data_IF_167461797810
#
_entry.id   IF_167461797810
#
_cell.length_a   1.000
_cell.length_b   1.000
_cell.length_c   1.000
_cell.angle_alpha   90.00
_cell.angle_beta   90.00
_cell.angle_gamma   90.00
#
_symmetry.space_group_name_H-M   'P 1'
#
loop_
_entity.id
_entity.type
_entity.pdbx_description
1 polymer ?
#
# COMPACT_ATOMS: atom_id res chain seq x y z
N UNK A 1 -1.04 -16.09 16.70
CA UNK A 1 -1.26 -15.84 15.31
C UNK A 1 -1.15 -14.44 15.18
N UNK A 2 -0.37 -14.11 14.45
CA UNK A 2 -0.36 -12.20 13.87
C UNK A 2 -0.98 -11.65 13.27
N UNK A 3 -2.47 -10.85 13.73
CA UNK A 3 -3.02 -10.36 13.31
C UNK A 3 -2.62 -9.88 12.28
N UNK A 4 -2.77 -10.37 11.09
CA UNK A 4 -2.20 -8.99 9.61
C UNK A 4 -3.12 -7.68 9.70
N UNK A 5 -2.92 -6.95 9.51
CA UNK A 5 -3.75 -5.68 9.58
C UNK A 5 -3.90 -5.43 8.37
N UNK A 6 -5.37 -5.68 8.25
CA UNK A 6 -6.14 -5.41 7.40
C UNK A 6 -6.00 -4.18 6.18
N UNK A 7 -5.39 -3.32 6.92
CA UNK A 7 -4.87 -2.05 5.66
C UNK A 7 -3.73 -2.02 5.67
N UNK A 8 -3.18 -2.86 5.58
CA UNK A 8 -1.56 -3.03 5.47
C UNK A 8 -1.29 -3.66 3.78
N UNK A 9 -1.41 -2.52 2.85
CA UNK A 9 -1.55 -2.77 1.22
C UNK A 9 0.32 -3.16 0.93
N UNK A 10 1.31 -3.21 1.54
CA UNK A 10 1.88 -3.65 0.71
C UNK A 10 3.99 -2.72 1.97
N UNK A 11 4.99 -3.19 0.72
CA UNK A 11 6.21 -2.30 0.91
C UNK A 11 6.76 -1.45 -0.11
N UNK A 12 7.63 0.04 0.46
CA UNK A 12 7.90 0.52 -0.78
C UNK A 12 9.07 -0.20 -1.14
N UNK A 13 8.88 -0.23 -2.33
CA UNK A 13 10.10 -1.03 -3.59
C UNK A 13 11.54 0.30 -4.04
N UNK A 14 10.56 1.79 -4.03
CA UNK A 14 11.38 2.95 -4.95
C UNK A 14 10.72 4.11 -5.10
N UNK A 15 11.38 5.33 -4.82
CA UNK A 15 10.73 6.61 -4.45
C UNK A 15 11.59 7.15 -5.81
N UNK A 16 11.13 8.27 -6.87
CA UNK A 16 11.52 8.99 -7.42
C UNK A 16 10.53 10.53 -7.34
N UNK A 17 11.10 11.20 -6.96
CA UNK A 17 10.22 12.45 -6.58
C UNK A 17 9.15 12.41 -5.86
N UNK A 18 8.01 12.64 -6.66
CA UNK A 18 6.62 12.45 -5.60
C UNK A 18 6.13 10.80 -6.20
N UNK A 19 6.74 10.07 -6.85
CA UNK A 19 6.41 8.82 -7.23
C UNK A 19 6.65 7.95 -6.52
N UNK A 20 5.54 6.85 -5.98
CA UNK A 20 6.27 5.93 -5.20
C UNK A 20 5.78 4.26 -5.38
N UNK A 21 6.98 3.53 -5.53
CA UNK A 21 6.54 2.50 -6.10
C UNK A 21 6.51 1.01 -5.19
N UNK A 22 5.52 0.43 -5.25
CA UNK A 22 4.87 -0.27 -3.75
C UNK A 22 4.84 -1.41 -4.37
N UNK A 23 5.21 -2.44 -3.27
CA UNK A 23 5.28 -3.98 -4.08
C UNK A 23 3.91 -4.45 -3.01
N UNK A 24 2.58 -4.79 -4.02
CA UNK A 24 1.69 -5.36 -2.89
C UNK A 24 1.66 -6.31 -2.33
N UNK A 25 1.63 -6.75 -0.68
CA UNK A 25 1.60 -7.40 -0.13
C UNK A 25 0.58 -8.79 -0.51
N UNK A 26 0.86 -10.00 -0.43
CA UNK A 26 0.19 -11.11 -0.61
C UNK A 26 -1.45 -11.36 -0.12
N UNK A 27 -1.49 -10.53 1.08
CA UNK A 27 -2.51 -10.40 1.78
C UNK A 27 -4.20 -9.61 1.13
N UNK A 28 -3.54 -8.82 0.28
CA UNK A 28 -3.86 -7.88 -0.85
C UNK A 28 -4.49 -8.46 -2.15
N UNK A 29 -4.43 -9.73 -1.99
CA UNK A 29 -4.53 -10.80 -3.11
C UNK A 29 -6.01 -10.48 -4.22
N UNK A 30 -6.85 -10.04 -4.22
CA UNK A 30 -7.99 -9.70 -4.85
C UNK A 30 -8.31 -8.34 -4.94
N UNK A 31 -7.35 -7.41 -4.32
CA UNK A 31 -7.96 -5.99 -4.51
C UNK A 31 -8.85 -5.32 -3.42
N UNK A 32 -9.60 -6.58 -2.71
CA UNK A 32 -10.78 -6.37 -2.27
C UNK A 32 -10.43 -6.93 -0.79
N UNK A 33 -10.06 -5.99 0.16
CA UNK A 33 -9.95 -6.55 1.52
C UNK A 33 -10.94 -6.43 2.56
N UNK A 34 -11.38 -7.03 3.33
CA UNK A 34 -12.41 -6.99 3.98
C UNK A 34 -11.73 -5.95 5.74
N UNK A 35 -12.39 -5.03 5.54
CA UNK A 35 -11.85 -3.94 6.76
C UNK A 35 -13.23 -3.78 7.53
N UNK A 36 -13.44 -4.06 8.60
CA UNK A 36 -14.80 -3.82 9.54
C UNK A 36 -15.86 -4.32 8.72
N UNK A 37 -15.77 -5.48 8.21
CA UNK A 37 -16.95 -6.05 7.38
C UNK A 37 -17.80 -5.45 6.45
N UNK A 38 -16.90 -4.38 5.88
CA UNK A 38 -17.07 -4.24 4.83
C UNK A 38 -16.04 -4.32 3.10
N UNK A 39 -16.04 -4.41 2.37
CA UNK A 39 -15.51 -4.64 1.14
C UNK A 39 -14.73 -3.40 0.58
N UNK A 40 -13.90 -2.98 0.61
CA UNK A 40 -12.58 -2.13 0.00
C UNK A 40 -12.39 -2.58 -1.18
N UNK A 41 -12.06 -1.37 -2.21
CA UNK A 41 -11.50 -1.83 -3.50
C UNK A 41 -9.77 -0.90 -3.42
N UNK A 42 -9.37 -1.50 -3.45
CA UNK A 42 -7.77 -0.91 -3.25
C UNK A 42 -6.77 -1.48 -3.76
N UNK A 43 -5.81 -0.75 -4.30
CA UNK A 43 -4.96 -0.99 -5.25
C UNK A 43 -5.23 -0.88 -6.66
N UNK A 44 -5.85 -0.35 -6.76
CA UNK A 44 -6.21 0.28 -8.36
C UNK A 44 -6.34 1.47 -8.41
N UNK A 45 -6.00 2.05 -9.81
CA UNK A 45 -5.75 3.32 -10.31
C UNK A 45 -6.91 4.34 -9.47
N UNK A 46 -6.62 4.87 -9.31
CA UNK A 46 -7.41 6.00 -8.46
C UNK A 46 -7.98 6.04 -7.42
N UNK A 47 -7.21 4.71 -6.36
CA UNK A 47 -7.13 4.54 -4.63
C UNK A 47 -6.33 5.39 -4.08
N UNK A 48 -7.12 5.95 -3.04
CA UNK A 48 -5.83 6.81 -2.20
C UNK A 48 -5.35 5.94 -1.20
N UNK A 49 -4.59 6.05 -0.90
CA UNK A 49 -3.21 5.47 -0.26
C UNK A 49 -2.52 6.59 1.16
N UNK A 50 -2.57 5.90 2.30
CA UNK A 50 -1.64 6.44 3.18
C UNK A 50 -0.25 6.10 3.62
N UNK A 51 0.77 6.38 3.53
CA UNK A 51 2.10 6.22 4.05
C UNK A 51 2.27 6.84 5.28
N UNK A 52 2.37 5.82 6.15
CA UNK A 52 2.99 6.18 7.72
C UNK A 52 4.85 6.92 7.90
N UNK A 53 4.97 8.01 8.13
CA UNK A 53 6.74 8.24 8.66
C UNK A 53 6.66 8.82 9.26
N UNK A 54 6.40 7.94 10.47
CA UNK A 54 7.44 8.13 11.91
C UNK A 54 6.29 9.19 12.18
N UNK A 55 6.50 10.68 12.26
CA UNK A 55 5.65 11.51 13.18
C UNK A 55 4.92 12.20 11.86
N UNK A 56 4.74 11.88 10.45
CA UNK A 56 3.74 12.49 9.50
C UNK A 56 3.36 11.06 8.64
N UNK A 57 1.98 11.33 8.52
CA UNK A 57 1.34 10.54 7.01
C UNK A 57 1.73 11.46 5.69
N UNK A 58 2.14 11.05 4.83
CA UNK A 58 2.18 10.92 3.26
C UNK A 58 0.94 10.59 2.57
N UNK A 59 -0.20 11.20 2.08
CA UNK A 59 -0.89 10.90 0.98
C UNK A 59 -0.84 10.81 -0.35
N UNK A 60 -1.22 10.20 -0.61
CA UNK A 60 -1.08 9.71 -2.48
C UNK A 60 -2.24 9.18 -2.72
N UNK A 61 -2.42 9.23 -4.53
CA UNK A 61 -3.41 8.35 -5.10
C UNK A 61 -2.49 7.32 -5.94
N UNK A 62 -3.12 6.21 -6.50
CA UNK A 62 -2.43 5.21 -7.01
C UNK A 62 -2.89 5.68 -8.65
N UNK A 63 -1.18 5.72 -9.51
CA UNK A 63 -1.82 6.46 -10.66
C UNK A 63 -1.24 5.24 -11.64
N UNK A 64 -0.88 3.98 -11.61
CA UNK A 64 -0.29 2.74 -11.69
C UNK A 64 -0.38 1.15 -11.22
N UNK A 65 -0.81 0.34 -12.17
CA UNK A 65 -0.98 -1.12 -11.67
C UNK A 65 -0.13 -2.09 -12.46
N UNK A 66 0.70 -2.39 -12.08
CA UNK A 66 1.60 -3.52 -12.57
C UNK A 66 1.17 -5.11 -12.28
N UNK A 67 1.77 -5.90 -12.77
CA UNK A 67 2.05 -7.20 -12.64
C UNK A 67 3.24 -7.99 -13.07
N UNK A 68 4.36 -8.18 -12.63
CA UNK A 68 5.38 -8.45 -13.41
C UNK A 68 5.72 -9.80 -13.33
N UNK A 69 5.03 -10.93 -14.43
CA UNK A 69 4.79 -12.17 -14.50
C UNK A 69 6.61 -12.25 -15.33
N UNK A 70 7.46 -12.86 -14.46
CA UNK A 70 8.31 -13.12 -14.59
C UNK A 70 8.60 -14.27 -13.15
N UNK A 71 8.83 -15.77 -14.30
CA UNK A 71 9.09 -17.20 -13.71
C UNK A 71 10.36 -17.70 -13.22
N UNK A 72 10.45 -18.04 -11.82
CA UNK A 72 12.24 -18.48 -11.68
C UNK A 72 12.51 -17.25 -9.97
N UNK A 73 12.75 -17.97 -9.18
CA UNK A 73 12.65 -18.17 -8.10
C UNK A 73 12.16 -16.66 -7.13
N UNK A 74 10.77 -17.89 -6.60
CA UNK A 74 9.29 -17.14 -6.14
C UNK A 74 10.73 -16.86 -4.56
N UNK A 75 10.44 -15.33 -3.94
CA UNK A 75 10.41 -15.15 -2.69
C UNK A 75 9.07 -15.34 -2.41
N UNK A 76 9.00 -16.26 -1.66
CA UNK A 76 7.51 -16.82 -1.31
C UNK A 76 6.30 -15.39 -1.06
N UNK A 77 6.96 -14.43 -0.36
CA UNK A 77 6.64 -13.18 -0.04
C UNK A 77 6.37 -12.14 -1.35
N UNK A 78 6.33 -12.23 -2.72
CA UNK A 78 6.30 -11.23 -3.83
C UNK A 78 5.04 -11.69 -4.32
N UNK A 79 4.09 -11.28 -4.22
CA UNK A 79 3.15 -12.01 -5.74
C UNK A 79 3.32 -11.17 -7.16
N UNK A 80 4.51 -10.07 -7.07
CA UNK A 80 5.05 -10.03 -8.11
C UNK A 80 4.61 -8.40 -8.91
N UNK A 81 3.04 -8.35 -7.66
CA UNK A 81 1.96 -6.89 -8.05
C UNK A 81 3.18 -5.76 -7.66
N UNK A 82 3.07 -4.49 -8.09
CA UNK A 82 3.19 -3.46 -7.72
C UNK A 82 2.17 -2.42 -7.82
N UNK A 83 2.11 -1.35 -7.62
CA UNK A 83 1.30 -0.19 -7.98
C UNK A 83 2.76 1.29 -7.49
N UNK A 84 2.38 2.24 -8.99
CA UNK A 84 2.95 3.41 -8.47
C UNK A 84 1.97 4.33 -8.03
N UNK A 85 2.36 4.75 -7.19
CA UNK A 85 1.53 6.22 -6.03
C UNK A 85 2.25 7.36 -6.48
N UNK A 86 1.31 8.51 -6.80
CA UNK A 86 1.48 10.00 -6.80
C UNK A 86 1.42 10.30 -5.40
N UNK A 87 1.96 10.96 -5.14
CA UNK A 87 2.37 11.94 -3.73
C UNK A 87 1.16 13.06 -4.39
N UNK A 88 0.27 13.46 -3.18
CA UNK A 88 -0.74 14.57 -3.25
C UNK A 88 -0.28 15.50 -2.32
N UNK A 89 0.21 14.74 -0.78
CA UNK A 89 0.47 15.67 0.23
C UNK A 89 0.64 15.05 1.27
N UNK A 90 0.45 15.98 2.63
CA UNK A 90 0.99 15.21 3.57
C UNK A 90 0.12 15.85 4.78
N UNK A 91 0.19 15.26 6.25
CA UNK A 91 -0.33 15.29 7.51
C UNK A 91 0.62 15.42 8.45
N UNK A 92 0.91 16.40 9.17
CA UNK A 92 1.61 15.60 10.54
C UNK A 92 0.86 15.00 11.47
N UNK A 93 1.00 13.71 12.03
CA UNK A 93 0.52 12.56 12.99
C UNK A 93 0.48 13.69 14.45
N UNK A 94 -0.92 13.75 14.45
CA UNK A 94 -1.15 14.43 15.98
C UNK A 94 -1.15 12.95 16.36
N UNK A 95 -0.17 12.95 17.14
CA UNK A 95 0.11 11.58 18.55
C UNK A 95 -0.27 12.12 19.23
N UNK A 96 -1.54 12.86 19.20
CA UNK A 96 -2.77 13.08 20.70
C UNK A 96 -3.25 11.09 20.77
N UNK A 97 -2.37 11.35 21.91
CA UNK A 97 -2.54 9.44 22.88
C UNK A 97 -3.49 10.23 23.50
N UNK A 98 -4.79 9.37 22.54
CA UNK A 98 -5.90 9.55 23.90
C UNK A 98 -5.84 8.60 24.89
N UNK A 99 -6.02 8.60 26.20
CA UNK A 99 -5.92 8.29 27.35
C UNK A 99 -7.08 7.14 27.53
#
# INVERSE_FOLDING_TARGET
MLVTDPTFLGEIASVSGSAVAIFLASSVGSGLPIIGGRVYKTGQVGSFVRIPQGYQDLYGVVTEVGAKAVPNEVDDENTGRWIQVQLVGEALGAYSREE
#
